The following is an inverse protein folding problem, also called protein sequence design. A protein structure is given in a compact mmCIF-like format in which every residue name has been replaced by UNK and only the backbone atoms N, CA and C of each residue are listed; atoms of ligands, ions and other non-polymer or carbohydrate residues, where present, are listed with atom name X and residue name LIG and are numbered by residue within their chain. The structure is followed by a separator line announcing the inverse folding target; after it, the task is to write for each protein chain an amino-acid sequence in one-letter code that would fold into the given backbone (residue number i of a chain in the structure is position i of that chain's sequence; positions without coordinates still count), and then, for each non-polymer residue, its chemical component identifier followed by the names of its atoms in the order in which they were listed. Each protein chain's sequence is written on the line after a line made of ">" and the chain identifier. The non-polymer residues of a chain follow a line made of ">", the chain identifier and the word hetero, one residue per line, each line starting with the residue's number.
data_IF_434630374739
#
_entry.id   IF_434630374739
#
_cell.length_a   1.000
_cell.length_b   1.000
_cell.length_c   1.000
_cell.angle_alpha   90.00
_cell.angle_beta   90.00
_cell.angle_gamma   90.00
#
_symmetry.space_group_name_H-M   'P 1'
#
loop_
_entity.id
_entity.type
_entity.pdbx_description
1 polymer ?
#
# COMPACT_ATOMS: atom_id res chain seq x y z
N UNK A 1 34.55 -13.83 17.33
CA UNK A 1 33.05 -14.00 17.83
C UNK A 1 32.72 -12.53 17.49
N UNK A 2 31.84 -12.48 16.44
CA UNK A 2 30.91 -11.16 15.55
C UNK A 2 29.85 -11.35 16.03
N UNK A 3 28.47 -10.33 16.40
CA UNK A 3 27.63 -10.19 16.14
C UNK A 3 26.84 -9.10 15.59
N UNK A 4 26.25 -9.48 14.49
CA UNK A 4 25.27 -8.58 13.83
C UNK A 4 24.51 -8.14 13.88
N UNK A 5 23.54 -7.38 15.05
CA UNK A 5 22.38 -6.83 15.63
C UNK A 5 21.93 -5.87 14.47
N UNK A 6 20.42 -5.88 14.10
CA UNK A 6 20.29 -4.96 13.46
C UNK A 6 19.59 -3.77 14.65
N UNK A 7 19.82 -2.53 13.97
CA UNK A 7 19.56 -0.79 14.54
C UNK A 7 18.14 -1.20 14.99
N UNK A 8 17.44 -0.88 16.25
CA UNK A 8 16.18 -0.34 16.44
C UNK A 8 15.94 1.03 15.69
N UNK A 9 15.11 1.22 14.51
CA UNK A 9 14.67 2.60 14.24
C UNK A 9 13.09 2.68 15.24
N UNK A 10 12.74 4.15 15.43
CA UNK A 10 11.48 4.38 15.72
C UNK A 10 10.59 3.80 14.66
N UNK A 11 9.03 2.74 15.33
CA UNK A 11 8.08 2.49 13.93
C UNK A 11 8.08 3.99 13.04
N UNK A 12 8.60 3.93 11.63
CA UNK A 12 7.98 4.65 10.98
C UNK A 12 6.55 4.43 10.65
N UNK A 13 5.56 5.42 9.84
CA UNK A 13 4.50 5.70 9.64
C UNK A 13 4.50 4.30 8.47
N UNK A 14 3.43 3.36 8.13
CA UNK A 14 3.67 2.49 7.57
C UNK A 14 2.72 3.02 6.78
N UNK A 15 2.64 2.79 5.09
CA UNK A 15 1.73 3.48 4.04
C UNK A 15 1.60 2.06 2.87
N UNK A 16 0.62 2.02 2.24
CA UNK A 16 0.65 1.38 0.94
C UNK A 16 0.29 2.16 -0.20
N UNK A 17 1.39 2.05 -1.05
CA UNK A 17 0.63 2.52 -2.40
C UNK A 17 0.15 2.04 -3.12
N UNK A 18 -0.89 2.16 -3.99
CA UNK A 18 -1.70 1.63 -4.80
C UNK A 18 -1.98 2.15 -6.17
N UNK A 19 -1.15 1.53 -7.28
CA UNK A 19 -1.07 2.05 -8.70
C UNK A 19 -1.94 1.51 -9.59
N UNK A 20 -2.74 1.98 -10.07
CA UNK A 20 -3.25 1.81 -11.37
C UNK A 20 -2.42 2.01 -12.38
N UNK A 21 -2.59 0.90 -13.39
CA UNK A 21 -1.19 0.45 -14.57
C UNK A 21 -2.03 0.77 -15.99
N UNK A 22 -1.46 1.51 -17.16
CA UNK A 22 -1.84 1.69 -18.17
C UNK A 22 -2.77 0.52 -18.58
N UNK A 23 -2.02 -0.72 -18.69
CA UNK A 23 -2.59 -1.94 -19.00
C UNK A 23 -3.85 -2.26 -18.48
N UNK A 24 -4.91 -1.35 -17.43
CA UNK A 24 -5.64 -1.80 -16.54
C UNK A 24 -5.83 -2.84 -15.35
N UNK A 25 -4.51 -3.17 -15.11
CA UNK A 25 -3.72 -3.63 -13.94
C UNK A 25 -3.83 -2.93 -12.83
N UNK A 26 -3.52 -3.70 -11.77
CA UNK A 26 -3.48 -2.86 -10.32
C UNK A 26 -2.01 -3.45 -9.80
N UNK A 27 -1.10 -2.60 -9.47
CA UNK A 27 0.15 -2.43 -8.24
C UNK A 27 -0.14 -2.03 -7.01
N UNK A 28 0.48 -2.79 -5.91
CA UNK A 28 0.79 -2.12 -4.54
C UNK A 28 2.12 -2.30 -4.21
N UNK A 29 2.52 -1.51 -2.87
CA UNK A 29 3.62 -1.72 -2.19
C UNK A 29 3.61 -0.98 -1.00
N UNK A 30 4.28 -1.84 -0.35
CA UNK A 30 3.91 -1.30 1.19
C UNK A 30 5.23 -0.97 1.76
N UNK A 31 5.72 0.48 2.22
CA UNK A 31 6.85 1.02 2.53
C UNK A 31 6.68 2.27 4.07
N UNK A 32 7.75 2.78 4.33
CA UNK A 32 7.81 3.70 5.07
C UNK A 32 7.12 5.06 3.95
N UNK A 33 6.75 5.60 5.21
CA UNK A 33 5.80 7.12 4.70
C UNK A 33 6.82 7.74 3.86
N UNK A 34 7.85 8.06 4.80
CA UNK A 34 9.04 8.70 4.35
C UNK A 34 10.23 8.48 3.07
N UNK A 35 9.37 7.30 2.86
CA UNK A 35 10.35 6.72 1.47
C UNK A 35 9.10 6.66 0.49
N UNK A 36 8.11 7.28 0.47
CA UNK A 36 7.36 7.59 -0.92
C UNK A 36 7.85 8.60 -1.74
N UNK A 37 8.48 8.30 -3.12
CA UNK A 37 8.95 9.58 -3.99
C UNK A 37 8.23 10.49 -4.50
N UNK A 38 8.35 11.74 -4.55
CA UNK A 38 7.93 12.59 -5.20
C UNK A 38 7.27 12.13 -6.49
N UNK A 39 8.25 11.46 -7.18
CA UNK A 39 7.76 10.86 -8.74
C UNK A 39 6.59 9.98 -8.41
N UNK A 40 6.34 9.35 -9.72
CA UNK A 40 5.71 8.11 -10.11
C UNK A 40 6.00 7.03 -9.67
N UNK A 41 5.89 6.35 -8.47
CA UNK A 41 6.11 4.82 -7.95
C UNK A 41 6.24 3.82 -9.21
N UNK A 42 5.42 3.51 -9.96
CA UNK A 42 5.09 1.96 -10.97
C UNK A 42 5.35 2.77 -11.78
N UNK A 43 6.18 1.89 -13.00
CA UNK A 43 6.53 2.46 -14.32
C UNK A 43 4.94 2.31 -15.21
N UNK A 44 4.94 2.99 -15.79
CA UNK A 44 3.26 3.22 -16.67
C UNK A 44 2.07 3.50 -15.82
N UNK A 45 2.57 3.77 -14.65
CA UNK A 45 1.08 4.16 -13.87
C UNK A 45 0.28 5.25 -14.33
N UNK A 46 -1.05 5.45 -14.28
CA UNK A 46 -1.85 6.19 -14.28
C UNK A 46 -2.53 7.16 -13.68
N UNK A 47 -2.52 6.37 -12.29
CA UNK A 47 -3.09 7.06 -11.72
C UNK A 47 -2.60 6.16 -9.92
N UNK A 48 -2.36 7.01 -8.76
CA UNK A 48 -1.40 6.53 -7.59
C UNK A 48 -1.94 6.73 -6.32
N UNK A 49 -2.32 6.00 -5.52
CA UNK A 49 -3.34 6.36 -4.32
C UNK A 49 -1.98 6.42 -3.02
N UNK A 50 -1.84 7.13 -2.12
CA UNK A 50 -1.43 6.80 -0.96
C UNK A 50 -2.53 6.33 0.19
N UNK A 51 -2.38 4.90 0.65
CA UNK A 51 -3.97 4.96 1.91
C UNK A 51 -2.75 4.36 2.89
N UNK A 52 -3.29 4.86 4.63
CA UNK A 52 -2.34 4.68 5.66
C UNK A 52 -2.82 3.24 5.83
N UNK A 53 -2.63 2.34 5.50
CA UNK A 53 -2.60 0.64 6.05
C UNK A 53 -1.56 0.14 5.77
N UNK A 54 -1.71 -0.78 6.90
CA UNK A 54 -0.38 -1.55 6.64
C UNK A 54 -0.80 -3.92 6.59
N UNK A 55 -1.17 -3.82 5.05
CA UNK A 55 -1.91 -5.22 5.26
C UNK A 55 -0.60 -6.30 4.81
N UNK A 56 -1.03 -7.49 5.68
CA UNK A 56 0.40 -8.42 5.30
C UNK A 56 0.04 -8.86 3.92
N UNK A 57 0.70 -10.04 3.27
CA UNK A 57 1.18 -10.73 2.20
C UNK A 57 -0.02 -10.47 2.05
N UNK A 58 -1.18 -11.74 2.53
CA UNK A 58 -1.98 -12.37 1.87
C UNK A 58 -2.97 -11.49 1.68
N UNK A 59 -3.58 -10.23 3.05
CA UNK A 59 -4.80 -9.32 2.84
C UNK A 59 -3.91 -8.08 1.55
N UNK A 60 -3.04 -8.21 1.24
CA UNK A 60 -1.95 -7.43 0.42
C UNK A 60 -2.70 -7.94 -1.51
N UNK A 61 -2.54 -8.71 -1.51
CA UNK A 61 -3.32 -10.15 -2.50
C UNK A 61 -4.64 -10.43 -2.74
N UNK A 62 -5.46 -9.92 -1.67
CA UNK A 62 -6.93 -9.92 -1.52
C UNK A 62 -7.53 -9.10 -2.24
N UNK A 63 -6.25 -7.28 -1.88
CA UNK A 63 -6.87 -6.16 -2.29
C UNK A 63 -6.88 -6.19 -3.61
N UNK A 64 -5.34 -6.68 -4.16
CA UNK A 64 -5.28 -6.75 -5.75
C UNK A 64 -6.25 -7.01 -6.23
N UNK A 65 -6.78 -8.24 -5.63
CA UNK A 65 -7.64 -9.58 -6.90
C UNK A 65 -8.98 -8.87 -6.70
N UNK A 66 -9.57 -8.15 -5.48
CA UNK A 66 -10.24 -7.28 -5.82
C UNK A 66 -10.59 -5.80 -6.84
N UNK A 67 -9.45 -5.13 -6.51
CA UNK A 67 -9.30 -4.30 -7.30
C UNK A 67 -9.59 -4.92 -8.80
N UNK A 68 -8.88 -5.84 -9.30
CA UNK A 68 -8.96 -6.50 -10.95
C UNK A 68 -10.29 -6.56 -11.22
N UNK A 69 -10.92 -7.56 -9.78
CA UNK A 69 -11.76 -8.04 -10.17
C UNK A 69 -13.12 -6.94 -10.33
N UNK A 70 -12.78 -5.37 -10.48
CA UNK A 70 -13.58 -4.74 -9.83
C UNK A 70 -14.85 -4.72 -8.97
N UNK A 71 -14.64 -5.59 -7.84
CA UNK A 71 -15.27 -5.66 -6.91
C UNK A 71 -15.09 -4.25 -5.81
N UNK A 72 -13.49 -4.19 -5.57
CA UNK A 72 -13.23 -3.13 -4.64
C UNK A 72 -12.42 -1.61 -5.74
N UNK A 73 -13.75 -0.58 -5.77
CA UNK A 73 -12.97 1.05 -6.60
C UNK A 73 -11.65 1.36 -6.11
N UNK A 74 -11.28 1.28 -7.41
CA UNK A 74 -9.82 2.12 -6.62
C UNK A 74 -9.90 3.43 -6.04
N UNK A 75 -10.54 4.39 -6.53
CA UNK A 75 -10.86 5.70 -5.65
C UNK A 75 -11.57 6.01 -4.09
N UNK A 76 -11.58 4.28 -3.75
CA UNK A 76 -12.48 4.18 -2.83
C UNK A 76 -11.24 4.05 -1.68
N UNK A 77 -10.11 3.79 -1.89
CA UNK A 77 -8.92 2.88 -1.00
C UNK A 77 -8.95 3.74 -0.19
N UNK A 78 -8.94 5.12 -0.07
CA UNK A 78 -8.26 6.06 0.68
C UNK A 78 -9.45 6.00 1.99
N UNK A 79 -10.57 5.88 1.78
CA UNK A 79 -11.76 5.60 2.66
C UNK A 79 -11.11 4.62 4.14
N UNK A 80 -10.47 3.68 3.46
CA UNK A 80 -10.16 3.00 4.59
C UNK A 80 -8.62 3.12 5.42
N UNK A 81 -8.21 4.00 5.20
CA UNK A 81 -6.58 4.42 5.74
C UNK A 81 -6.62 5.05 6.97
N UNK A 82 -6.45 4.88 8.14
CA UNK A 82 -6.07 5.94 9.34
C UNK A 82 -4.72 6.29 9.58
N UNK A 83 -4.60 7.56 9.54
CA UNK A 83 -3.05 7.55 10.23
C UNK A 83 -3.05 8.00 11.59
N UNK A 84 -4.50 7.42 12.45
CA UNK A 84 -4.20 7.23 13.77
C UNK A 84 -3.82 5.79 13.97
N UNK A 85 -3.89 4.83 13.11
CA UNK A 85 -3.80 3.50 13.30
C UNK A 85 -4.67 3.21 13.51
N UNK A 86 -5.13 1.45 13.87
CA UNK A 86 -6.25 0.72 14.25
C UNK A 86 -6.81 -0.22 12.78
N UNK A 87 -8.16 -0.46 12.77
CA UNK A 87 -8.72 -1.65 11.97
C UNK A 87 -9.41 -1.32 11.26
N UNK A 88 -9.35 -1.59 10.28
CA UNK A 88 -10.36 -1.02 8.91
C UNK A 88 -10.87 -2.35 9.05
N UNK A 89 -11.66 -2.15 8.13
CA UNK A 89 -12.91 -3.06 6.87
C UNK A 89 -12.85 -2.69 5.64
N UNK A 90 -12.04 -3.60 4.78
CA UNK A 90 -12.28 -3.29 3.83
C UNK A 90 -12.95 -4.54 2.91
N UNK A 91 -13.86 -4.54 1.54
CA UNK A 91 -14.58 -5.61 0.96
C UNK A 91 -13.75 -5.84 0.06
N UNK A 92 -12.84 -6.94 0.11
CA UNK A 92 -12.43 -7.76 -1.10
C UNK A 92 -12.93 -9.13 -1.13
#
# INVERSE_FOLDING_TARGET
>A
MELTVKNSAPPATIVTLFGELQDGSFAAKVMPETDVPYTPYFENQVEQVMVYIHPDEAQLQAILAALNDRRLPFGELQNYGSSAGGNSSIPV
#
